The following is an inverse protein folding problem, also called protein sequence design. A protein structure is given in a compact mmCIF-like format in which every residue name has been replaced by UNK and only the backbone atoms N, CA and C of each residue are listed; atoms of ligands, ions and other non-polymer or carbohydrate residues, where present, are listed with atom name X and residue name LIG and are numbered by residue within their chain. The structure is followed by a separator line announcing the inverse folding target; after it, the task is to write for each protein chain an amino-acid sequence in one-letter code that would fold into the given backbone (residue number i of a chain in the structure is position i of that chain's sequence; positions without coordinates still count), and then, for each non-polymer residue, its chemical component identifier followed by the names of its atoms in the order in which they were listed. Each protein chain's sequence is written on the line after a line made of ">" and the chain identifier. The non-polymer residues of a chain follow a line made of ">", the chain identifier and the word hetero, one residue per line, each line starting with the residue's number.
data_IF_317330944987
#
_entry.id   IF_317330944987
#
_cell.length_a   1.000
_cell.length_b   1.000
_cell.length_c   1.000
_cell.angle_alpha   90.00
_cell.angle_beta   90.00
_cell.angle_gamma   90.00
#
_symmetry.space_group_name_H-M   'P 1'
#
loop_
_entity.id
_entity.type
_entity.pdbx_description
1 polymer ?
#
# COMPACT_ATOMS: atom_id res chain seq x y z
N UNK A 1 -12.86 10.37 -12.94
CA UNK A 1 -12.56 9.16 -12.10
C UNK A 1 -10.95 9.61 -11.41
N UNK A 2 -10.23 9.70 -12.57
CA UNK A 2 -8.59 10.41 -11.94
C UNK A 2 -8.47 10.53 -10.54
N UNK A 3 -8.95 11.76 -10.58
CA UNK A 3 -8.66 12.53 -9.08
C UNK A 3 -9.19 11.41 -7.91
N UNK A 4 -10.09 10.36 -8.10
CA UNK A 4 -10.66 9.72 -7.29
C UNK A 4 -9.81 8.55 -6.76
N UNK A 5 -8.86 8.11 -7.91
CA UNK A 5 -8.13 7.06 -8.07
C UNK A 5 -6.59 7.54 -7.93
N UNK A 6 -6.37 8.59 -7.62
CA UNK A 6 -4.85 9.23 -7.48
C UNK A 6 -4.90 9.28 -5.71
N UNK A 7 -6.57 10.08 -4.91
CA UNK A 7 -6.40 9.92 -3.83
C UNK A 7 -6.21 8.74 -2.78
N UNK A 8 -7.14 7.75 -3.63
CA UNK A 8 -7.00 6.35 -3.17
C UNK A 8 -5.52 5.95 -3.20
N UNK A 9 -4.81 6.10 -4.37
CA UNK A 9 -3.65 5.45 -4.32
C UNK A 9 -2.55 6.11 -3.28
N UNK A 10 -2.63 7.75 -2.98
CA UNK A 10 -2.13 8.17 -2.58
C UNK A 10 -2.50 7.91 -0.48
N UNK A 11 -3.92 7.71 -0.48
CA UNK A 11 -3.60 7.29 0.96
C UNK A 11 -3.33 5.98 1.70
N UNK A 12 -3.14 4.67 -0.28
CA UNK A 12 -2.90 3.41 0.45
C UNK A 12 -1.34 3.71 0.62
N UNK A 13 -0.54 4.50 -0.28
CA UNK A 13 0.74 4.40 0.05
C UNK A 13 0.98 5.24 0.97
N UNK A 14 0.48 6.18 1.00
CA UNK A 14 0.99 7.14 2.54
C UNK A 14 0.34 6.71 3.98
N UNK A 15 -0.58 5.94 4.07
CA UNK A 15 -1.21 5.64 5.58
C UNK A 15 0.03 4.24 5.62
N UNK A 16 0.67 3.35 4.71
CA UNK A 16 1.67 2.00 5.22
C UNK A 16 2.92 2.72 4.74
N UNK A 17 3.28 3.82 4.37
CA UNK A 17 4.56 4.68 4.74
C UNK A 17 4.59 5.10 6.05
N UNK A 18 3.55 5.66 6.58
CA UNK A 18 3.52 6.75 7.79
C UNK A 18 3.29 5.57 9.18
N UNK A 19 2.81 4.17 8.96
CA UNK A 19 2.63 3.43 10.02
C UNK A 19 4.03 2.50 10.06
N UNK A 20 4.79 2.16 8.98
CA UNK A 20 5.92 1.08 8.74
C UNK A 20 6.76 2.08 9.42
N UNK A 21 7.09 3.12 8.66
CA UNK A 21 8.63 4.14 8.84
C UNK A 21 8.35 5.22 9.80
N UNK A 22 7.08 5.58 10.44
CA UNK A 22 7.13 6.43 11.44
C UNK A 22 6.34 6.07 12.80
N UNK A 23 5.07 5.53 12.86
CA UNK A 23 4.31 4.97 14.37
C UNK A 23 5.08 3.87 14.48
N UNK A 24 5.72 2.92 13.91
CA UNK A 24 6.22 1.96 14.76
C UNK A 24 7.40 1.95 14.81
N UNK A 25 8.72 2.80 14.42
CA UNK A 25 9.71 3.09 15.42
C UNK A 25 9.46 3.91 16.53
N UNK A 26 8.24 4.81 16.31
CA UNK A 26 8.12 5.80 17.47
C UNK A 26 7.50 4.90 18.68
N UNK A 27 6.59 3.89 18.39
CA UNK A 27 6.05 2.83 19.92
C UNK A 27 6.63 2.10 20.38
N UNK A 28 8.18 1.71 19.81
CA UNK A 28 9.32 1.26 19.98
C UNK A 28 10.38 1.94 20.56
N UNK A 29 10.33 3.11 20.58
CA UNK A 29 11.17 4.23 20.93
C UNK A 29 10.11 4.94 22.74
N UNK A 30 9.35 5.03 22.51
CA UNK A 30 8.01 5.39 23.63
C UNK A 30 7.15 4.52 24.44
N UNK A 31 6.87 3.37 23.99
CA UNK A 31 6.36 2.46 24.99
C UNK A 31 7.28 1.94 26.02
N UNK A 32 6.64 1.53 27.31
CA UNK A 32 7.74 1.33 28.12
C UNK A 32 8.74 -0.22 27.84
N UNK A 33 7.33 -0.99 27.13
CA UNK A 33 8.58 -2.67 27.01
C UNK A 33 7.90 -2.72 25.42
N UNK A 34 9.25 -3.67 24.84
CA UNK A 34 8.71 -3.57 23.57
C UNK A 34 7.37 -4.78 23.37
N UNK A 35 7.32 -5.41 24.61
CA UNK A 35 6.01 -6.39 24.50
C UNK A 35 4.60 -5.63 24.03
N UNK A 36 4.91 -4.40 24.62
CA UNK A 36 3.41 -3.81 24.88
C UNK A 36 3.76 -2.87 23.22
N UNK A 37 5.16 -2.63 22.74
CA UNK A 37 4.55 -1.66 21.30
C UNK A 37 4.54 -2.55 19.84
N UNK A 38 5.20 -4.10 20.51
CA UNK A 38 4.58 -5.00 19.11
C UNK A 38 3.10 -5.61 19.53
N UNK A 39 2.17 -5.34 20.79
CA UNK A 39 0.94 -5.58 20.80
C UNK A 39 0.14 -4.83 20.08
N UNK A 40 0.52 -3.13 20.43
CA UNK A 40 0.09 -2.39 19.54
C UNK A 40 0.09 -2.03 18.37
N UNK A 41 1.35 -2.21 17.68
CA UNK A 41 1.63 -2.10 16.19
C UNK A 41 0.80 -3.49 15.37
N UNK A 42 0.51 -4.69 16.23
CA UNK A 42 -0.67 -5.69 15.53
C UNK A 42 -2.00 -5.14 15.91
N UNK A 43 -2.11 -4.43 16.56
CA UNK A 43 -3.59 -3.68 16.28
C UNK A 43 -3.94 -2.60 15.29
N UNK A 44 -2.55 -1.78 15.38
CA UNK A 44 -2.25 -0.91 13.84
C UNK A 44 -2.59 -1.54 12.40
N UNK A 45 -1.58 -2.41 12.44
CA UNK A 45 -1.11 -3.51 11.42
C UNK A 45 -2.56 -3.83 10.78
N UNK A 46 -3.66 -4.32 11.15
CA UNK A 46 -4.87 -5.00 11.21
C UNK A 46 -5.46 -4.18 10.60
N UNK A 47 -5.43 -2.61 11.42
CA UNK A 47 -6.21 -1.65 10.83
C UNK A 47 -5.88 -1.01 9.31
N UNK A 48 -4.50 -1.39 9.22
CA UNK A 48 -3.72 -0.78 8.03
C UNK A 48 -4.22 -1.74 7.08
N UNK A 49 -4.38 -3.33 7.17
CA UNK A 49 -4.82 -4.25 6.39
C UNK A 49 -6.36 -4.06 5.72
N UNK A 50 -7.34 -3.14 6.43
CA UNK A 50 -8.49 -2.90 6.61
C UNK A 50 -8.28 -1.66 5.48
N UNK A 51 -7.73 -0.39 5.58
CA UNK A 51 -7.12 0.44 4.58
C UNK A 51 -6.92 -0.05 3.81
N UNK A 52 -5.49 -1.14 3.49
CA UNK A 52 -5.75 -1.84 2.23
C UNK A 52 -6.77 -2.08 1.31
N UNK A 53 -7.39 -3.06 2.43
CA UNK A 53 -8.19 -3.85 1.55
C UNK A 53 -9.69 -2.50 0.81
N UNK A 54 -9.91 -1.63 1.54
CA UNK A 54 -11.12 -0.88 0.95
C UNK A 54 -10.20 -0.13 -0.28
N UNK A 55 -9.28 0.37 0.19
CA UNK A 55 -8.54 1.17 -1.39
C UNK A 55 -7.99 0.28 -2.53
N UNK A 56 -7.41 -0.58 -2.58
CA UNK A 56 -7.45 -1.91 -3.38
C UNK A 56 -8.43 -2.01 -3.78
N UNK A 57 -9.58 -2.46 -3.38
CA UNK A 57 -11.30 -2.87 -3.79
C UNK A 57 -11.41 -1.24 -4.72
N UNK A 58 -11.64 -0.40 -4.34
CA UNK A 58 -12.23 0.88 -4.40
C UNK A 58 -11.45 0.82 -5.96
N UNK A 59 -10.09 0.89 -6.01
CA UNK A 59 -9.37 1.06 -7.31
C UNK A 59 -9.52 0.28 -8.19
N UNK A 60 -9.78 -1.25 -7.72
CA UNK A 60 -9.67 -1.88 -9.07
C UNK A 60 -11.36 -2.18 -9.52
N UNK A 61 -12.26 -1.70 -8.74
CA UNK A 61 -13.46 -1.44 -9.52
C UNK A 61 -13.24 -0.10 -10.40
N UNK A 62 -12.68 1.18 -9.60
CA UNK A 62 -12.61 2.10 -10.14
C UNK A 62 -11.98 2.07 -11.86
N UNK A 63 -10.62 1.23 -11.89
CA UNK A 63 -9.99 0.75 -13.09
C UNK A 63 -10.81 -0.08 -13.93
N UNK A 64 -11.96 -1.05 -13.47
CA UNK A 64 -12.91 -1.81 -14.35
C UNK A 64 -13.58 -1.07 -14.86
N UNK A 65 -14.43 0.09 -14.17
CA UNK A 65 -15.09 0.95 -14.93
C UNK A 65 -14.93 1.59 -16.39
N UNK A 66 -13.51 2.43 -16.07
CA UNK A 66 -12.77 3.26 -17.09
C UNK A 66 -12.50 2.17 -18.26
N UNK A 67 -12.23 1.10 -18.56
CA UNK A 67 -11.29 -0.17 -19.21
C UNK A 67 -12.53 -1.12 -19.17
N UNK A 68 -13.25 -0.92 -19.71
CA UNK A 68 -14.00 -2.12 -20.22
C UNK A 68 -13.32 -2.79 -21.55
N UNK A 69 -12.60 -2.38 -22.08
CA UNK A 69 -12.45 -2.74 -23.09
C UNK A 69 -10.69 -3.15 -23.63
N UNK A 70 -10.04 -2.91 -22.33
CA UNK A 70 -8.30 -3.38 -22.13
C UNK A 70 -8.05 -3.55 -21.32
N UNK A 71 -8.03 -4.91 -21.43
CA UNK A 71 -6.84 -5.99 -20.72
C UNK A 71 -5.52 -5.67 -19.81
N UNK A 72 -5.50 -4.18 -18.96
CA UNK A 72 -3.92 -3.55 -18.64
C UNK A 72 -4.29 -4.05 -17.54
N UNK A 73 -2.61 -3.92 -17.36
CA UNK A 73 -1.28 -4.30 -16.23
C UNK A 73 -1.64 -3.44 -15.03
N UNK A 74 -2.69 -2.56 -14.69
CA UNK A 74 -2.52 -1.97 -13.13
C UNK A 74 -3.62 -2.98 -12.31
N UNK A 75 -3.93 -3.80 -13.05
CA UNK A 75 -4.59 -4.75 -11.96
C UNK A 75 -3.66 -5.27 -11.28
N UNK A 76 -2.24 -6.25 -11.79
CA UNK A 76 -1.72 -6.97 -10.97
C UNK A 76 -0.72 -6.42 -9.15
N UNK A 77 -0.57 -5.21 -9.74
CA UNK A 77 0.23 -4.13 -8.25
C UNK A 77 -1.02 -3.85 -7.30
N UNK A 78 -2.58 -3.84 -7.71
CA UNK A 78 -3.35 -3.96 -6.97
C UNK A 78 -3.68 -5.42 -6.20
N UNK A 79 -3.99 -6.03 -7.21
CA UNK A 79 -4.08 -7.83 -6.31
C UNK A 79 -2.74 -8.46 -5.75
N UNK A 80 -1.94 -7.91 -6.02
CA UNK A 80 -0.96 -8.25 -5.38
C UNK A 80 -0.56 -7.96 -3.89
N UNK A 81 -0.61 -6.66 -4.05
CA UNK A 81 -0.80 -5.50 -2.60
C UNK A 81 -1.30 -5.94 -1.88
N UNK A 82 -3.06 -6.21 -2.53
CA UNK A 82 -4.18 -6.99 -1.44
C UNK A 82 -3.68 -8.29 -1.43
N UNK A 83 -3.47 -9.49 -1.83
CA UNK A 83 -2.78 -10.22 -1.57
C UNK A 83 -1.88 -10.40 -0.29
N UNK A 84 -1.06 -9.55 -0.33
CA UNK A 84 0.01 -9.69 0.63
C UNK A 84 -0.45 -9.15 1.87
N UNK A 85 -1.72 -8.25 2.10
CA UNK A 85 -1.68 -7.71 3.18
C UNK A 85 -2.81 -8.59 4.10
N UNK A 86 -3.50 -9.52 3.24
CA UNK A 86 -4.27 -10.58 3.72
C UNK A 86 -3.63 -11.86 4.08
N UNK A 87 -2.18 -12.02 3.45
CA UNK A 87 -0.94 -13.16 3.98
C UNK A 87 -0.85 -12.65 4.92
N UNK A 88 -0.19 -11.30 5.15
CA UNK A 88 0.22 -10.46 6.78
C UNK A 88 -1.01 -10.98 8.10
N UNK A 89 -1.73 -10.53 7.63
CA UNK A 89 -2.98 -10.21 8.79
C UNK A 89 -3.78 -12.11 9.02
N UNK A 90 -3.97 -13.02 8.02
CA UNK A 90 -4.47 -14.43 8.35
C UNK A 90 -3.16 -15.31 8.69
N UNK A 91 -2.10 -15.06 7.84
CA UNK A 91 -0.65 -16.29 7.97
C UNK A 91 0.50 -15.68 8.67
N UNK A 92 0.56 -14.51 8.52
CA UNK A 92 1.82 -14.11 10.10
C UNK A 92 1.64 -13.72 11.33
N UNK A 93 0.52 -12.76 11.28
CA UNK A 93 0.48 -12.32 12.35
C UNK A 93 -0.45 -13.12 13.60
N UNK A 94 -1.08 -14.41 13.49
CA UNK A 94 -1.60 -15.41 14.54
C UNK A 94 -0.21 -15.98 15.20
N UNK A 95 0.82 -16.26 14.15
CA UNK A 95 2.31 -16.79 14.49
C UNK A 95 3.10 -15.37 15.48
N UNK A 96 2.84 -14.42 14.91
CA UNK A 96 3.60 -13.64 15.82
C UNK A 96 3.09 -13.56 16.86
N UNK A 97 1.69 -12.97 17.00
CA UNK A 97 0.83 -13.44 18.39
C UNK A 97 1.09 -14.63 19.69
N UNK A 98 1.47 -15.65 18.74
CA UNK A 98 1.53 -17.14 19.59
C UNK A 98 3.48 -17.03 20.02
N UNK A 99 4.04 -16.16 19.78
CA UNK A 99 5.14 -16.09 19.57
C UNK A 99 5.49 -17.28 19.41
N UNK A 100 5.78 -17.93 18.38
CA UNK A 100 6.17 -19.36 17.38
C UNK A 100 6.91 -18.73 16.78
N UNK A 101 8.07 -19.01 16.84
CA UNK A 101 9.46 -18.28 16.29
C UNK A 101 9.84 -17.21 15.55
N UNK A 102 9.39 -16.29 16.48
CA UNK A 102 9.40 -14.93 16.35
C UNK A 102 10.32 -14.12 15.76
N UNK A 103 11.89 -14.37 15.61
CA UNK A 103 12.18 -13.61 14.25
C UNK A 103 11.76 -14.20 12.82
N UNK A 104 11.63 -15.59 12.99
CA UNK A 104 11.13 -15.39 11.39
C UNK A 104 10.10 -15.16 11.00
N UNK A 105 8.98 -14.97 11.73
CA UNK A 105 7.80 -14.57 11.68
C UNK A 105 7.39 -13.29 11.64
N UNK A 106 8.90 -12.35 12.14
CA UNK A 106 8.80 -11.49 12.40
C UNK A 106 9.31 -10.39 10.56
N UNK A 107 10.22 -11.69 10.63
CA UNK A 107 11.22 -11.05 9.43
C UNK A 107 10.24 -11.12 8.55
N UNK A 108 9.63 -12.18 7.98
CA UNK A 108 8.56 -12.43 6.73
C UNK A 108 8.11 -11.56 6.78
N UNK A 109 7.46 -11.34 8.33
CA UNK A 109 5.87 -10.29 7.81
C UNK A 109 6.72 -8.51 7.34
N UNK A 110 7.92 -8.72 8.12
CA UNK A 110 8.53 -6.97 7.24
C UNK A 110 8.82 -6.95 5.96
N UNK A 111 9.30 -8.66 5.20
CA UNK A 111 9.35 -8.47 4.00
C UNK A 111 8.27 -8.69 3.03
N UNK A 112 6.89 -9.52 3.78
CA UNK A 112 5.17 -8.92 2.90
C UNK A 112 4.97 -7.61 3.43
N UNK A 113 5.71 -6.80 4.17
CA UNK A 113 4.77 -5.29 4.33
C UNK A 113 5.65 -4.27 3.23
N UNK A 114 6.70 -4.53 3.44
CA UNK A 114 8.03 -3.55 2.43
C UNK A 114 7.64 -4.24 1.10
N UNK A 115 6.90 -5.43 0.43
CA UNK A 115 6.74 -5.83 -0.35
C UNK A 115 5.47 -4.71 -0.99
N UNK A 116 4.19 -5.06 0.00
CA UNK A 116 2.86 -4.62 -0.38
C UNK A 116 3.36 -3.30 -0.41
N UNK A 117 4.15 -1.78 0.17
CA UNK A 117 4.38 -0.61 0.28
C UNK A 117 4.87 -0.52 -1.26
N UNK A 118 5.88 -1.19 -1.62
CA UNK A 118 6.68 -1.24 -3.33
C UNK A 118 5.55 -0.97 -4.04
N UNK A 119 4.20 -2.37 -3.78
CA UNK A 119 2.90 -2.22 -4.75
C UNK A 119 2.48 -1.31 -5.19
N UNK A 120 2.02 -0.82 -3.92
CA UNK A 120 1.25 -0.13 -3.16
C UNK A 120 2.17 1.46 -3.88
N UNK A 121 3.28 2.03 -3.85
CA UNK A 121 4.04 2.81 -4.59
C UNK A 121 4.34 2.75 -6.47
N UNK A 122 4.38 1.46 -6.27
CA UNK A 122 4.33 1.34 -8.04
C UNK A 122 3.20 2.05 -8.42
N UNK A 123 2.11 1.33 -7.94
CA UNK A 123 0.82 1.40 -8.60
C UNK A 123 0.70 3.47 -8.41
N UNK A 124 0.92 3.79 -7.36
CA UNK A 124 0.67 5.42 -7.19
C UNK A 124 1.54 6.09 -8.12
N UNK A 125 2.70 5.31 -8.56
CA UNK A 125 3.69 6.33 -9.73
C UNK A 125 3.44 6.13 -10.90
N UNK A 126 2.68 4.98 -11.52
CA UNK A 126 1.95 4.69 -13.03
C UNK A 126 0.81 5.78 -13.05
N UNK A 127 -0.06 6.11 -11.63
CA UNK A 127 -1.05 7.13 -11.90
C UNK A 127 -0.48 8.73 -12.03
N UNK A 128 0.94 8.83 -12.19
CA UNK A 128 1.68 10.43 -12.47
C UNK A 128 1.39 10.36 -13.40
N UNK A 129 1.20 11.75 -14.37
CA UNK A 129 1.15 12.52 -15.24
C UNK A 129 2.53 12.38 -16.00
N UNK A 130 3.03 11.52 -17.29
CA UNK A 130 4.44 11.45 -17.62
C UNK A 130 4.77 12.83 -18.05
N UNK A 131 6.10 13.72 -17.76
CA UNK A 131 6.49 14.78 -18.36
C UNK A 131 6.40 14.73 -19.36
N UNK A 132 6.49 13.68 -20.49
CA UNK A 132 6.13 13.49 -21.99
C UNK A 132 5.12 14.62 -22.37
N UNK A 133 3.84 14.81 -21.70
CA UNK A 133 3.02 14.74 -22.76
C UNK A 133 2.69 16.49 -22.76
N UNK A 134 3.32 17.18 -21.56
CA UNK A 134 3.40 18.61 -21.33
C UNK A 134 4.46 19.16 -22.33
N UNK A 135 5.20 18.76 -23.25
CA UNK A 135 5.84 19.61 -23.84
C UNK A 135 5.32 19.47 -25.67
N UNK A 136 4.55 18.59 -25.87
CA UNK A 136 3.81 18.31 -26.46
C UNK A 136 2.36 19.95 -26.97
N UNK A 137 2.02 20.52 -25.97
CA UNK A 137 0.90 21.33 -25.96
C UNK A 137 1.34 22.66 -26.10
N UNK A 138 2.33 22.81 -25.64
CA UNK A 138 2.83 24.21 -25.57
C UNK A 138 4.37 24.20 -26.96
N UNK A 139 4.21 23.37 -28.11
CA UNK A 139 4.77 23.75 -28.89
C UNK A 139 3.76 24.16 -30.15
N UNK A 140 2.42 23.43 -30.26
CA UNK A 140 1.13 23.66 -31.07
C UNK A 140 0.84 24.93 -31.04
N UNK A 141 0.78 26.21 -29.49
CA UNK A 141 0.32 26.94 -28.96
C UNK A 141 1.19 28.54 -30.13
N UNK A 142 2.41 27.97 -30.20
CA UNK A 142 3.47 29.08 -31.05
C UNK A 142 3.22 28.73 -32.20
N UNK A 143 2.72 28.21 -33.07
CA UNK A 143 2.76 27.92 -34.70
C UNK A 143 1.45 28.65 -35.19
N UNK A 144 0.11 29.23 -33.94
CA UNK A 144 -0.83 29.21 -34.78
C UNK A 144 -0.82 31.00 -34.78
#
# INVERSE_FOLDING_TARGET
>A
MARLKFFLAAAWWGSLTTLGFVVVPLLFKYLETPAMAGQMAGHLFTAQTWVSVVCCVMLLLATRRENRDAAETPSIWLISGLLLALMLEVGVKPHIMARENLMLWHNLGSLFYVAQWVCAATYFWQLLPSAKEKTVDETTVDDA
#
